data_IF_561112426361
#
_entry.id   IF_561112426361
#
_cell.length_a   1.000
_cell.length_b   1.000
_cell.length_c   1.000
_cell.angle_alpha   90.00
_cell.angle_beta   90.00
_cell.angle_gamma   90.00
#
_symmetry.space_group_name_H-M   'P 1'
#
loop_
_entity.id
_entity.type
_entity.pdbx_description
1 polymer ?
#
# COMPACT_ATOMS: atom_id res chain seq x y z
N UNK A 1 39.54 -7.17 -26.91
CA UNK A 1 39.44 -8.75 -25.79
C UNK A 1 38.84 -8.82 -24.89
N UNK A 2 37.46 -8.90 -24.22
CA UNK A 2 36.81 -8.40 -22.83
C UNK A 2 37.80 -8.90 -22.06
N UNK A 3 38.35 -8.22 -21.22
CA UNK A 3 39.01 -8.64 -19.67
C UNK A 3 38.09 -9.74 -18.49
N UNK A 4 38.38 -10.77 -18.50
CA UNK A 4 37.57 -12.05 -17.31
C UNK A 4 36.91 -11.02 -16.33
N UNK A 5 37.91 -9.63 -15.97
CA UNK A 5 37.48 -8.81 -14.55
C UNK A 5 36.01 -8.29 -14.99
N UNK A 6 36.03 -7.59 -16.08
CA UNK A 6 34.72 -6.94 -16.95
C UNK A 6 34.11 -7.74 -17.07
N UNK A 7 34.09 -9.45 -17.53
CA UNK A 7 32.96 -10.20 -17.77
C UNK A 7 32.29 -10.63 -16.04
N UNK A 8 32.91 -10.42 -15.49
CA UNK A 8 32.51 -10.78 -13.56
C UNK A 8 31.47 -9.82 -13.41
N UNK A 9 32.46 -8.60 -13.32
CA UNK A 9 32.09 -7.46 -12.83
C UNK A 9 30.74 -6.96 -13.44
N UNK A 10 30.43 -7.22 -14.73
CA UNK A 10 29.07 -7.17 -15.71
C UNK A 10 28.01 -8.14 -14.64
N UNK A 11 28.41 -9.28 -14.79
CA UNK A 11 27.49 -10.09 -14.50
C UNK A 11 27.06 -9.91 -13.00
N UNK A 12 27.63 -9.33 -12.09
CA UNK A 12 27.78 -9.12 -10.72
C UNK A 12 26.54 -7.50 -10.77
N UNK A 13 26.92 -6.97 -11.64
CA UNK A 13 26.52 -5.18 -11.78
C UNK A 13 24.95 -5.75 -12.09
N UNK A 14 25.00 -6.01 -13.22
CA UNK A 14 23.75 -6.96 -13.84
C UNK A 14 22.67 -7.69 -12.79
N UNK A 15 23.09 -8.00 -11.70
CA UNK A 15 22.45 -8.99 -10.39
C UNK A 15 22.72 -7.35 -9.20
N UNK A 16 23.11 -6.63 -9.06
CA UNK A 16 23.31 -5.24 -8.47
C UNK A 16 21.91 -4.61 -8.82
N UNK A 17 21.78 -4.24 -10.17
CA UNK A 17 20.96 -3.11 -10.47
C UNK A 17 19.63 -3.34 -10.80
N UNK A 18 19.31 -5.39 -10.74
CA UNK A 18 18.34 -6.03 -10.86
C UNK A 18 17.89 -5.62 -9.50
N UNK A 19 18.55 -5.76 -8.45
CA UNK A 19 17.87 -5.92 -7.23
C UNK A 19 18.08 -4.70 -6.54
N UNK A 20 18.65 -3.54 -7.11
CA UNK A 20 18.11 -2.16 -7.01
C UNK A 20 16.74 -1.63 -7.64
N UNK A 21 16.40 -1.93 -8.82
CA UNK A 21 15.08 -2.18 -9.10
C UNK A 21 14.32 -2.30 -8.95
N UNK A 22 14.20 -3.34 -8.32
CA UNK A 22 13.51 -4.60 -7.14
C UNK A 22 12.94 -3.58 -6.41
N UNK A 23 13.92 -3.54 -5.70
CA UNK A 23 13.42 -2.25 -4.04
C UNK A 23 13.04 -1.47 -4.50
N UNK A 24 13.41 -0.50 -5.09
CA UNK A 24 12.42 0.84 -5.71
C UNK A 24 10.75 0.48 -6.28
N UNK A 25 10.87 -0.61 -7.02
CA UNK A 25 9.72 -0.81 -7.67
C UNK A 25 8.19 -1.23 -5.97
N UNK A 26 9.42 -2.28 -5.60
CA UNK A 26 8.50 -2.38 -4.09
C UNK A 26 8.21 -1.28 -3.05
N UNK A 27 8.99 -0.84 -3.21
CA UNK A 27 8.56 0.67 -1.91
C UNK A 27 7.87 1.55 -2.74
N UNK A 28 7.77 1.68 -4.28
CA UNK A 28 6.87 2.20 -4.80
C UNK A 28 5.33 2.27 -4.68
N UNK A 29 5.12 0.21 -5.13
CA UNK A 29 3.96 -0.20 -4.84
C UNK A 29 3.35 -0.56 -3.26
N UNK A 30 4.21 -0.09 -2.40
CA UNK A 30 3.60 -0.55 -1.11
C UNK A 30 3.64 0.58 -0.72
N UNK A 31 4.41 1.96 -0.88
CA UNK A 31 3.69 3.44 -0.69
C UNK A 31 2.78 3.96 -1.78
N UNK A 32 2.34 3.28 -2.68
CA UNK A 32 1.38 3.55 -3.55
C UNK A 32 -0.23 2.95 -2.46
N UNK A 33 -0.10 1.94 -2.22
CA UNK A 33 -0.98 1.24 -1.57
C UNK A 33 -0.87 1.76 -0.23
N UNK A 34 -0.25 2.20 0.59
CA UNK A 34 -0.45 2.51 1.75
C UNK A 34 -1.43 3.91 1.81
N UNK A 35 -0.73 4.68 0.88
CA UNK A 35 -1.80 6.00 0.57
C UNK A 35 -3.00 6.14 0.31
N UNK A 36 -2.99 5.12 -0.60
CA UNK A 36 -4.49 5.18 -1.33
C UNK A 36 -5.59 4.50 -0.26
N UNK A 37 -4.89 3.57 0.80
CA UNK A 37 -5.69 2.82 1.45
C UNK A 37 -5.66 4.26 2.93
N UNK A 38 -4.61 4.57 3.25
CA UNK A 38 -5.06 5.47 4.43
C UNK A 38 -5.90 6.53 3.87
N UNK A 39 -5.89 7.07 2.51
CA UNK A 39 -7.46 8.02 1.81
C UNK A 39 -8.37 7.94 2.45
N UNK A 40 -8.41 6.46 1.77
CA UNK A 40 -9.72 5.96 1.72
C UNK A 40 -10.60 5.54 3.01
N UNK A 41 -9.77 4.99 3.78
CA UNK A 41 -9.79 4.76 5.38
C UNK A 41 -10.18 6.13 5.97
N UNK A 42 -9.40 6.89 6.01
CA UNK A 42 -9.73 8.09 6.62
C UNK A 42 -10.63 9.25 6.22
N UNK A 43 -11.20 9.14 5.17
CA UNK A 43 -12.30 9.59 4.65
C UNK A 43 -13.64 8.99 5.23
N UNK A 44 -13.62 7.70 5.03
CA UNK A 44 -14.96 6.89 5.67
C UNK A 44 -15.10 7.28 6.84
N UNK A 45 -13.65 6.88 7.70
CA UNK A 45 -13.91 7.31 9.13
C UNK A 45 -14.31 8.65 9.53
N UNK A 46 -13.38 10.07 9.07
CA UNK A 46 -14.40 11.41 9.01
C UNK A 46 -15.68 11.67 8.65
N UNK A 47 -16.40 10.77 7.64
CA UNK A 47 -17.95 10.72 7.16
C UNK A 47 -18.56 10.14 8.30
N UNK A 48 -17.98 8.99 9.04
CA UNK A 48 -18.83 8.35 10.28
C UNK A 48 -18.96 9.17 11.55
N UNK A 49 -17.40 9.69 11.84
CA UNK A 49 -17.68 11.09 12.30
C UNK A 49 -18.27 12.13 12.93
N UNK A 50 -18.92 12.87 11.28
CA UNK A 50 -19.11 13.69 11.09
C UNK A 50 -20.90 13.19 11.44
N UNK A 51 -21.13 12.26 10.91
CA UNK A 51 -22.27 11.65 11.56
C UNK A 51 -22.71 11.27 13.06
N UNK A 52 -22.00 10.82 13.82
CA UNK A 52 -21.87 10.62 14.89
C UNK A 52 -22.19 11.95 15.98
N UNK A 53 -21.16 12.94 15.42
CA UNK A 53 -21.45 14.27 15.68
C UNK A 53 -23.14 15.00 15.38
N UNK A 54 -23.62 14.81 14.48
CA UNK A 54 -24.75 15.37 13.95
C UNK A 54 -25.67 14.46 14.87
N UNK A 55 -26.01 13.10 15.10
CA UNK A 55 -26.72 12.52 16.31
C UNK A 55 -26.78 12.86 17.53
N UNK A 56 -25.04 13.49 17.55
CA UNK A 56 -25.19 14.03 18.89
C UNK A 56 -25.68 15.52 19.22
N UNK A 57 -25.56 16.12 18.16
CA UNK A 57 -26.19 17.40 18.31
C UNK A 57 -27.99 17.42 18.37
N UNK A 58 -28.74 16.66 16.93
CA UNK A 58 -29.67 16.21 17.47
C UNK A 58 -30.25 15.61 18.97
N UNK A 59 -29.58 14.97 19.72
CA UNK A 59 -29.86 14.11 21.24
C UNK A 59 -30.18 15.67 21.89
N UNK A 60 -28.76 16.75 21.99
CA UNK A 60 -28.81 18.23 22.35
C UNK A 60 -29.85 19.12 22.26
N UNK A 61 -30.60 18.71 20.90
CA UNK A 61 -32.09 19.53 20.08
C UNK A 61 -32.86 19.25 21.27
N UNK A 62 -32.84 17.60 21.06
CA UNK A 62 -34.02 16.76 21.92
C UNK A 62 -33.95 17.18 23.33
N UNK A 63 -32.77 17.28 23.81
CA UNK A 63 -32.73 17.25 25.39
C UNK A 63 -33.54 19.70 25.80
N UNK A 64 -33.28 20.23 24.48
CA UNK A 64 -33.89 21.92 24.67
C UNK A 64 -35.13 21.66 24.78
N UNK A 65 -35.54 20.97 23.48
CA UNK A 65 -37.15 20.66 23.53
C UNK A 65 -37.53 19.99 24.91
N UNK A 66 -37.28 19.52 25.28
CA UNK A 66 -37.57 18.32 26.73
C UNK A 66 -37.86 20.38 27.86
N UNK A 67 -36.69 20.95 28.12
CA UNK A 67 -36.56 21.89 29.05
C UNK A 67 -37.48 23.02 28.17
N UNK A 68 -37.82 23.17 27.34
CA UNK A 68 -39.09 24.26 26.74
C UNK A 68 -40.42 23.35 27.27
N UNK A 69 -40.52 22.52 27.69
CA UNK A 69 -41.70 21.64 28.26
C UNK A 69 -42.24 21.65 29.42
N UNK A 70 -40.35 21.86 30.23
CA UNK A 70 -40.37 22.20 31.56
C UNK A 70 -40.68 23.63 31.44
N UNK A 71 -40.53 24.90 31.07
CA UNK A 71 -41.46 26.08 31.12
C UNK A 71 -39.92 26.95 31.07
N UNK A 72 -38.72 26.43 31.01
CA UNK A 72 -37.23 26.77 30.63
C UNK A 72 -37.21 27.19 29.16
N UNK A 73 -37.96 27.87 28.55
CA UNK A 73 -37.64 28.09 27.19
C UNK A 73 -36.38 29.22 26.61
N UNK A 74 -35.94 30.08 27.69
CA UNK A 74 -34.57 30.87 27.52
C UNK A 74 -33.37 30.27 27.26
N UNK A 75 -33.36 28.87 28.31
CA UNK A 75 -32.00 27.88 28.06
C UNK A 75 -32.46 26.91 26.91
N UNK A 76 -33.93 26.33 27.01
CA UNK A 76 -34.23 25.77 25.85
C UNK A 76 -33.69 26.29 24.44
N UNK A 77 -33.85 27.27 24.08
CA UNK A 77 -33.60 28.45 23.08
C UNK A 77 -32.32 28.53 22.54
N UNK A 78 -31.41 28.79 23.51
CA UNK A 78 -29.80 28.57 23.62
C UNK A 78 -29.31 27.68 23.24
N UNK A 79 -29.52 26.50 23.78
CA UNK A 79 -29.23 24.88 23.90
C UNK A 79 -29.12 24.46 22.56
N UNK A 80 -30.37 24.97 21.98
CA UNK A 80 -30.59 24.28 20.62
C UNK A 80 -30.16 25.22 19.75
N UNK A 81 -30.13 26.83 19.80
CA UNK A 81 -29.42 27.35 18.36
C UNK A 81 -27.79 27.05 18.54
N UNK A 82 -27.14 26.40 19.93
CA UNK A 82 -25.49 26.47 20.01
C UNK A 82 -25.80 24.94 19.43
N UNK A 83 -26.54 23.71 19.48
CA UNK A 83 -26.73 22.33 18.99
C UNK A 83 -26.83 22.73 17.22
N UNK A 84 -27.49 23.43 17.40
CA UNK A 84 -27.96 23.54 15.60
C UNK A 84 -26.53 24.10 14.94
N UNK A 85 -26.11 25.10 15.28
CA UNK A 85 -24.54 25.00 14.87
C UNK A 85 -23.54 23.79 14.88
N UNK A 86 -23.34 23.66 16.03
CA UNK A 86 -22.75 22.35 15.66
C UNK A 86 -23.16 21.35 14.42
N UNK A 87 -24.53 20.67 14.87
CA UNK A 87 -25.22 20.33 13.53
C UNK A 87 -24.72 20.75 12.15
N UNK A 88 -24.77 22.01 11.60
CA UNK A 88 -24.61 22.61 10.67
C UNK A 88 -23.38 22.29 10.02
N UNK A 89 -22.56 22.57 11.26
CA UNK A 89 -20.78 22.77 10.80
C UNK A 89 -21.22 21.20 10.55
N UNK A 90 -21.41 20.48 10.98
CA UNK A 90 -21.14 18.64 10.82
C UNK A 90 -21.54 18.42 9.46
N UNK A 91 -22.63 18.68 9.01
CA UNK A 91 -23.84 18.06 7.77
C UNK A 91 -22.58 19.15 6.76
N UNK A 92 -21.62 20.40 6.39
CA UNK A 92 -20.86 20.81 5.91
C UNK A 92 -20.04 20.26 5.38
N UNK A 93 -19.06 19.61 6.56
CA UNK A 93 -18.22 18.77 6.47
C UNK A 93 -18.22 17.76 6.07
N UNK A 94 -19.55 16.75 6.43
CA UNK A 94 -19.88 15.91 5.46
C UNK A 94 -20.06 16.22 4.00
N UNK A 95 -20.73 17.17 3.60
CA UNK A 95 -20.82 17.69 2.26
C UNK A 95 -19.69 18.13 1.60
N UNK A 96 -18.94 18.28 2.06
CA UNK A 96 -17.44 18.40 1.50
C UNK A 96 -16.35 17.17 1.66
N UNK A 97 -16.59 16.15 2.40
CA UNK A 97 -16.62 14.72 2.54
C UNK A 97 -16.86 13.79 1.27
N UNK A 98 -17.30 13.87 -0.10
CA UNK A 98 -17.65 13.22 -0.47
C UNK A 98 -17.27 12.28 -1.32
N UNK A 99 -16.79 10.98 -0.91
CA UNK A 99 -16.00 10.31 -1.79
C UNK A 99 -16.50 9.01 -2.30
N UNK A 100 -18.10 8.47 -1.67
CA UNK A 100 -18.65 6.78 -2.36
C UNK A 100 -20.03 7.74 -2.82
N UNK A 101 -20.07 6.75 -3.86
CA UNK A 101 -21.71 6.80 -4.38
C UNK A 101 -22.75 6.71 -3.71
N UNK A 102 -23.58 7.51 -3.73
CA UNK A 102 -25.34 7.65 -2.96
C UNK A 102 -24.54 8.33 -1.90
N UNK A 103 -23.97 9.28 -1.16
CA UNK A 103 -23.15 10.10 -0.70
C UNK A 103 -24.45 11.57 -0.46
N UNK A 104 -24.39 11.44 -1.72
CA UNK A 104 -24.87 13.37 -2.24
C UNK A 104 -26.58 12.83 -1.39
N UNK A 105 -27.26 11.74 -2.24
CA UNK A 105 -28.34 11.64 -2.05
C UNK A 105 -29.08 11.67 -0.57
N UNK A 106 -27.83 11.10 0.81
CA UNK A 106 -27.85 11.47 1.86
C UNK A 106 -27.61 12.42 2.26
N UNK A 107 -26.87 13.28 1.69
CA UNK A 107 -26.63 14.19 2.76
C UNK A 107 -27.43 15.87 2.11
N UNK A 108 -28.53 15.29 0.67
CA UNK A 108 -29.50 15.79 0.44
C UNK A 108 -30.96 15.61 0.98
N UNK A 109 -30.70 14.18 1.55
CA UNK A 109 -31.99 13.31 2.57
C UNK A 109 -31.86 14.03 3.75
N UNK A 110 -30.76 14.64 4.41
CA UNK A 110 -30.73 15.08 5.66
C UNK A 110 -30.65 16.96 5.76
N UNK A 111 -30.55 17.52 4.70
CA UNK A 111 -30.42 18.83 4.42
C UNK A 111 -32.40 19.08 4.56
N UNK A 112 -32.87 18.31 3.73
CA UNK A 112 -34.47 18.70 3.79
C UNK A 112 -34.86 18.42 5.35
N UNK A 113 -34.54 17.29 5.46
CA UNK A 113 -35.40 16.83 6.46
C UNK A 113 -35.43 17.59 8.28
N UNK A 114 -33.70 17.98 8.23
CA UNK A 114 -33.58 18.97 9.18
C UNK A 114 -34.19 20.07 8.68
N UNK A 115 -34.14 20.66 7.90
CA UNK A 115 -34.31 21.91 7.58
C UNK A 115 -36.41 21.95 8.21
N UNK A 116 -37.10 21.18 7.78
CA UNK A 116 -38.60 20.85 8.19
C UNK A 116 -38.50 20.44 9.86
N UNK A 117 -37.58 19.73 10.39
CA UNK A 117 -37.46 19.56 11.63
C UNK A 117 -37.18 20.80 12.27
N UNK A 118 -36.48 21.68 11.81
CA UNK A 118 -35.94 22.52 12.35
C UNK A 118 -36.92 23.72 12.63
N UNK A 119 -38.13 23.94 11.77
CA UNK A 119 -38.94 24.94 11.77
C UNK A 119 -40.32 24.60 12.65
N UNK A 120 -40.48 23.28 12.56
CA UNK A 120 -41.18 23.05 13.50
C UNK A 120 -40.99 22.93 14.93
N UNK A 121 -39.64 22.67 15.10
CA UNK A 121 -39.29 22.72 16.36
C UNK A 121 -38.60 24.27 16.97
N UNK A 122 -38.60 25.06 16.54
CA UNK A 122 -38.79 26.37 16.58
C UNK A 122 -40.09 26.95 17.20
N UNK A 123 -40.59 26.50 16.32
CA UNK A 123 -42.25 27.01 16.36
C UNK A 123 -42.81 26.25 17.26
N UNK A 124 -42.58 25.09 17.85
CA UNK A 124 -42.63 24.86 19.15
C UNK A 124 -42.37 24.73 20.27
N UNK A 125 -40.89 25.75 20.52
CA UNK A 125 -39.93 25.91 21.07
C UNK A 125 -41.21 27.30 21.84
N UNK A 126 -40.81 27.83 21.19
CA UNK A 126 -41.54 29.56 20.87
C UNK A 126 -42.63 29.53 21.51
N UNK A 127 -43.79 28.27 20.36
CA UNK A 127 -45.63 28.60 21.05
C UNK A 127 -45.72 28.77 22.66
N UNK A 128 -46.70 28.80 22.40
CA UNK A 128 -48.00 28.98 23.78
C UNK A 128 -48.47 27.47 24.32
N UNK A 129 -48.50 26.59 23.15
CA UNK A 129 -48.87 24.91 23.53
C UNK A 129 -47.60 23.85 23.43
N UNK A 130 -47.12 24.26 24.61
CA UNK A 130 -45.60 23.31 24.50
C UNK A 130 -45.69 22.30 25.36
N UNK A 131 -47.02 20.80 25.19
CA UNK A 131 -47.13 20.05 25.37
C UNK A 131 -46.29 18.57 25.26
N UNK A 132 -46.48 17.84 26.00
CA UNK A 132 -45.82 16.45 25.49
C UNK A 132 -46.79 15.66 24.48
N UNK A 133 -47.76 16.05 24.56
CA UNK A 133 -48.64 15.48 23.85
C UNK A 133 -48.42 15.67 22.16
N UNK A 134 -47.77 17.42 22.14
CA UNK A 134 -47.62 18.06 20.85
C UNK A 134 -46.23 17.73 20.22
N UNK A 135 -45.32 17.55 21.44
CA UNK A 135 -43.94 17.20 21.06
C UNK A 135 -43.85 15.72 20.30
N UNK A 136 -44.95 14.45 20.84
CA UNK A 136 -44.65 13.14 20.38
C UNK A 136 -45.26 13.11 19.24
N UNK A 137 -46.56 13.95 18.84
CA UNK A 137 -46.93 13.65 17.80
C UNK A 137 -46.45 14.32 16.81
N UNK A 138 -45.95 15.86 16.76
CA UNK A 138 -45.55 16.39 15.57
C UNK A 138 -44.18 17.10 15.68
N UNK A 139 -42.81 17.01 16.37
CA UNK A 139 -41.65 17.22 16.71
C UNK A 139 -40.95 16.00 16.47
N UNK A 140 -41.49 15.03 17.46
CA UNK A 140 -40.45 13.46 17.41
C UNK A 140 -40.88 13.18 16.10
N UNK A 141 -41.80 12.99 15.48
CA UNK A 141 -41.69 12.16 13.99
C UNK A 141 -40.65 13.18 13.46
N UNK A 142 -40.43 13.85 12.95
CA UNK A 142 -39.49 14.86 12.21
C UNK A 142 -38.00 14.47 12.47
N UNK A 143 -38.23 14.44 14.09
CA UNK A 143 -36.64 14.44 14.28
C UNK A 143 -36.40 12.81 14.23
N UNK A 144 -36.97 11.78 13.92
CA UNK A 144 -36.54 10.48 13.72
C UNK A 144 -36.60 10.40 11.72
N UNK A 145 -36.73 10.84 11.37
CA UNK A 145 -36.47 11.29 9.91
C UNK A 145 -35.81 11.68 9.61
N UNK A 146 -34.99 13.16 10.74
CA UNK A 146 -33.21 13.07 10.53
C UNK A 146 -32.38 12.25 10.75
N UNK A 147 -32.56 11.37 11.95
CA UNK A 147 -31.96 10.54 12.22
C UNK A 147 -31.80 9.38 11.68
N UNK A 148 -32.96 9.15 11.23
CA UNK A 148 -32.82 7.92 9.86
C UNK A 148 -31.71 8.31 8.68
N UNK A 149 -32.20 9.60 7.98
CA UNK A 149 -31.35 9.93 7.10
C UNK A 149 -30.03 10.16 7.34
N UNK A 150 -29.53 10.52 8.51
CA UNK A 150 -27.90 10.60 9.25
C UNK A 150 -27.53 9.29 9.20
N UNK A 151 -28.23 8.24 10.09
CA UNK A 151 -27.85 6.62 10.17
C UNK A 151 -27.61 6.15 8.80
N UNK A 152 -28.23 6.32 7.68
CA UNK A 152 -28.02 6.22 6.11
C UNK A 152 -26.88 6.36 5.68
N UNK A 153 -26.09 7.53 5.93
CA UNK A 153 -25.00 8.18 5.59
C UNK A 153 -23.87 7.17 6.64
N UNK A 154 -24.22 7.26 7.74
CA UNK A 154 -23.05 6.68 8.59
C UNK A 154 -23.43 5.19 7.69
N UNK A 155 -24.85 4.45 7.83
CA UNK A 155 -24.42 3.17 7.53
C UNK A 155 -23.84 2.62 6.01
N UNK A 156 -23.60 3.58 4.96
CA UNK A 156 -22.81 3.23 4.07
C UNK A 156 -21.70 3.79 4.34
N UNK A 157 -21.21 4.55 4.60
CA UNK A 157 -19.58 5.05 5.51
C UNK A 157 -19.17 3.61 6.11
N UNK A 158 -20.04 2.90 6.86
CA UNK A 158 -19.41 1.61 7.92
C UNK A 158 -19.10 0.58 6.87
N UNK A 159 -20.30 0.20 6.04
CA UNK A 159 -20.10 -0.87 4.84
C UNK A 159 -19.11 -0.61 4.48
N UNK A 160 -18.83 0.21 3.35
CA UNK A 160 -17.35 0.97 2.61
C UNK A 160 -16.31 0.42 3.27
N UNK A 161 -16.56 1.14 4.30
CA UNK A 161 -14.94 0.86 5.60
C UNK A 161 -14.69 -1.13 5.57
N UNK A 162 -15.91 -1.07 6.42
CA UNK A 162 -15.70 -2.80 5.99
C UNK A 162 -15.36 -3.53 5.08
N UNK A 163 -15.94 -3.20 3.96
CA UNK A 163 -15.77 -3.70 2.55
C UNK A 163 -14.07 -3.78 2.24
N UNK A 164 -13.56 -2.30 2.27
CA UNK A 164 -11.82 -2.16 1.92
C UNK A 164 -11.54 -2.60 2.69
N UNK A 165 -11.63 -2.84 3.92
CA UNK A 165 -10.36 -3.42 5.06
C UNK A 165 -10.78 -5.05 4.95
N UNK A 166 -11.85 -5.62 3.93
CA UNK A 166 -12.24 -7.02 3.71
C UNK A 166 -11.35 -7.10 2.75
N UNK A 167 -11.56 -6.56 1.70
CA UNK A 167 -10.51 -6.22 0.24
C UNK A 167 -9.14 -6.62 0.54
N UNK A 168 -8.60 -5.65 1.45
CA UNK A 168 -7.38 -5.31 2.08
C UNK A 168 -6.51 -6.80 2.73
N UNK A 169 -7.79 -7.21 3.46
CA UNK A 169 -7.33 -8.62 4.22
C UNK A 169 -6.96 -9.53 2.94
N UNK A 170 -7.89 -9.49 2.10
CA UNK A 170 -8.47 -10.84 1.16
C UNK A 170 -7.28 -10.28 -0.38
N UNK A 171 -6.76 -8.96 -0.20
CA UNK A 171 -6.24 -9.06 -1.61
C UNK A 171 -4.49 -9.25 -1.48
N UNK A 172 -3.60 -9.34 -0.21
CA UNK A 172 -2.39 -10.11 -0.62
C UNK A 172 -1.91 -11.09 -1.72
N UNK A 173 -3.23 -11.53 -2.55
CA UNK A 173 -2.09 -12.41 -3.73
C UNK A 173 -2.32 -11.58 -5.03
N UNK A 174 -2.76 -10.52 -5.25
CA UNK A 174 -2.70 -9.52 -6.61
C UNK A 174 -1.60 -8.59 -6.04
N UNK A 175 -0.81 -7.98 -5.17
CA UNK A 175 -0.02 -7.10 -4.40
C UNK A 175 1.53 -8.20 -4.84
N UNK A 176 1.22 -9.12 -4.69
CA UNK A 176 2.36 -10.05 -4.11
C UNK A 176 3.08 -10.87 -5.39
N UNK A 177 2.22 -10.23 -6.29
CA UNK A 177 2.84 -11.31 -7.19
C UNK A 177 4.06 -10.66 -8.32
N UNK A 178 3.90 -9.04 -8.40
CA UNK A 178 5.16 -8.79 -9.03
C UNK A 178 6.22 -9.00 -8.33
N UNK A 179 6.17 -8.66 -6.90
CA UNK A 179 7.48 -9.19 -5.93
C UNK A 179 8.09 -10.47 -6.28
N UNK A 180 7.18 -11.47 -6.21
CA UNK A 180 7.48 -12.93 -6.58
C UNK A 180 8.21 -13.06 -7.40
N UNK A 181 7.47 -12.48 -9.02
CA UNK A 181 8.20 -12.95 -10.23
C UNK A 181 9.64 -11.90 -10.02
N UNK A 182 10.08 -11.27 -9.38
CA UNK A 182 11.31 -10.52 -9.10
C UNK A 182 12.55 -11.43 -8.28
N UNK A 183 11.80 -12.09 -7.52
CA UNK A 183 12.58 -12.82 -6.33
C UNK A 183 13.21 -14.24 -7.15
N UNK A 184 11.98 -14.82 -7.96
CA UNK A 184 11.99 -16.07 -8.93
C UNK A 184 13.10 -15.27 -9.86
N UNK A 185 13.07 -14.11 -10.53
CA UNK A 185 14.02 -13.75 -11.76
C UNK A 185 15.50 -13.60 -11.07
N UNK A 186 15.36 -13.49 -9.70
CA UNK A 186 17.00 -13.24 -9.46
C UNK A 186 17.31 -14.09 -9.31
N UNK A 187 16.35 -15.22 -8.30
CA UNK A 187 17.09 -16.60 -8.00
C UNK A 187 17.56 -17.58 -9.55
N UNK A 188 16.88 -17.29 -10.29
CA UNK A 188 17.38 -17.96 -11.73
C UNK A 188 18.27 -17.56 -12.56
N UNK A 189 18.76 -15.50 -12.06
CA UNK A 189 19.97 -15.13 -13.13
C UNK A 189 21.11 -15.78 -11.81
N UNK A 190 20.86 -15.73 -11.00
CA UNK A 190 22.16 -16.44 -9.96
C UNK A 190 22.43 -17.45 -10.26
N UNK A 191 21.26 -18.30 -10.78
CA UNK A 191 22.09 -20.02 -11.25
C UNK A 191 22.37 -19.79 -12.51
N UNK A 192 22.03 -19.26 -13.10
CA UNK A 192 22.69 -19.14 -14.56
C UNK A 192 24.16 -18.49 -14.60
N UNK A 193 24.47 -17.23 -13.25
CA UNK A 193 25.76 -17.03 -13.24
C UNK A 193 26.62 -17.61 -12.68
N UNK A 194 26.44 -18.05 -11.68
CA UNK A 194 27.09 -19.18 -11.13
C UNK A 194 27.48 -20.26 -11.97
N UNK A 195 26.42 -21.20 -12.89
CA UNK A 195 27.12 -21.83 -13.95
C UNK A 195 27.72 -21.51 -14.85
N UNK A 196 27.81 -20.05 -15.71
CA UNK A 196 28.55 -19.67 -16.23
C UNK A 196 30.01 -19.19 -15.30
N UNK A 197 30.35 -18.77 -13.86
CA UNK A 197 31.27 -18.86 -13.73
C UNK A 197 32.13 -20.17 -13.23
N UNK A 198 31.32 -21.02 -12.94
CA UNK A 198 32.10 -22.82 -13.00
C UNK A 198 32.04 -23.15 -14.14
N UNK A 199 31.41 -22.93 -15.45
CA UNK A 199 31.74 -23.39 -17.19
C UNK A 199 33.09 -22.84 -17.42
N UNK A 200 32.81 -21.12 -17.32
CA UNK A 200 34.00 -20.44 -18.39
C UNK A 200 35.41 -19.68 -17.36
N UNK A 201 35.14 -20.29 -16.50
CA UNK A 201 36.28 -19.45 -15.24
C UNK A 201 37.08 -21.09 -14.52
N UNK A 202 36.15 -21.54 -13.51
CA UNK A 202 36.67 -22.78 -12.93
C UNK A 202 37.21 -23.63 -13.73
N UNK A 203 36.20 -24.60 -14.10
CA UNK A 203 36.35 -25.61 -15.08
C UNK A 203 37.92 -25.39 -15.71
N UNK A 204 38.37 -24.40 -16.78
CA UNK A 204 39.38 -24.44 -17.07
C UNK A 204 40.69 -24.25 -16.48
N UNK A 205 41.08 -23.10 -15.29
CA UNK A 205 41.74 -22.97 -14.69
C UNK A 205 42.16 -24.22 -13.65
N UNK A 206 41.01 -25.44 -12.99
CA UNK A 206 41.15 -26.18 -12.68
C UNK A 206 41.95 -27.73 -14.02
N UNK A 207 41.34 -27.16 -15.28
CA UNK A 207 41.95 -28.26 -16.29
C UNK A 207 43.45 -27.45 -16.38
N UNK A 208 43.62 -26.49 -16.18
CA UNK A 208 44.84 -26.31 -16.32
C UNK A 208 46.29 -26.58 -15.14
N UNK A 209 45.62 -26.46 -13.91
CA UNK A 209 46.25 -26.62 -12.67
C UNK A 209 46.24 -28.45 -12.53
N UNK A 210 45.54 -29.40 -13.10
CA UNK A 210 45.13 -30.93 -13.33
C UNK A 210 46.41 -31.49 -13.99
N UNK A 211 46.39 -30.57 -15.50
CA UNK A 211 47.43 -30.83 -16.69
C UNK A 211 49.14 -30.42 -15.73
N UNK A 212 49.54 -29.09 -15.62
CA UNK A 212 51.13 -29.22 -14.59
C UNK A 212 50.89 -30.06 -13.75
N UNK A 213 50.39 -30.38 -12.30
CA UNK A 213 50.52 -31.10 -11.79
C UNK A 213 50.64 -32.66 -12.21
N UNK A 214 50.28 -33.13 -13.21
CA UNK A 214 49.98 -34.17 -14.03
C UNK A 214 51.53 -34.48 -14.76
N UNK A 215 51.99 -33.39 -15.65
CA UNK A 215 53.45 -32.65 -16.04
C UNK A 215 54.87 -32.77 -15.26
N UNK A 216 54.48 -32.35 -13.87
CA UNK A 216 55.27 -32.37 -12.62
C UNK A 216 55.28 -33.83 -12.17
N UNK A 217 54.55 -34.46 -11.70
CA UNK A 217 54.75 -35.47 -10.87
C UNK A 217 54.60 -36.95 -11.77
N UNK A 218 54.03 -36.91 -13.16
CA UNK A 218 53.56 -38.21 -14.18
C UNK A 218 54.53 -37.83 -15.05
N UNK A 219 55.17 -36.90 -15.26
CA UNK A 219 55.92 -36.77 -16.67
C UNK A 219 54.39 -36.90 -18.19
N UNK A 220 53.79 -36.51 -17.75
CA UNK A 220 52.52 -36.90 -18.47
C UNK A 220 52.53 -35.55 -19.46
N UNK A 221 52.52 -35.19 -21.02
CA UNK A 221 52.54 -34.74 -21.80
C UNK A 221 51.27 -33.29 -21.30
N UNK A 222 51.23 -31.94 -21.35
CA UNK A 222 50.91 -31.03 -21.29
C UNK A 222 49.23 -31.10 -22.26
N UNK A 223 48.32 -31.53 -22.20
CA UNK A 223 47.40 -31.08 -23.80
C UNK A 223 46.09 -30.33 -22.99
N UNK A 224 46.41 -29.39 -23.51
CA UNK A 224 45.13 -28.39 -22.73
C UNK A 224 44.97 -27.34 -24.29
N UNK A 225 43.43 -27.34 -25.07
CA UNK A 225 42.63 -26.63 -25.31
C UNK A 225 41.65 -25.91 -24.43
N UNK A 226 41.92 -24.57 -24.70
CA UNK A 226 40.77 -23.57 -24.11
C UNK A 226 40.15 -22.87 -25.34
N UNK A 227 38.84 -23.26 -24.73
CA UNK A 227 37.74 -22.14 -25.97
C UNK A 227 37.65 -20.85 -25.80
N UNK A 228 37.88 -20.45 -24.74
CA UNK A 228 37.99 -18.88 -24.79
C UNK A 228 38.92 -18.54 -25.20
N UNK A 229 38.91 -16.95 -25.54
CA UNK A 229 39.76 -16.22 -26.11
C UNK A 229 40.07 -14.70 -25.04
N UNK A 230 40.41 -15.17 -23.48
CA UNK A 230 40.62 -14.49 -22.92
C UNK A 230 41.20 -14.78 -21.99
N UNK A 231 41.97 -14.20 -20.76
CA UNK A 231 42.83 -14.34 -19.83
C UNK A 231 43.30 -15.78 -19.43
N UNK A 232 42.66 -16.90 -19.80
CA UNK A 232 42.26 -17.82 -19.06
C UNK A 232 43.80 -18.80 -20.25
N UNK A 233 42.64 -18.20 -21.50
CA UNK A 233 43.93 -18.75 -22.51
C UNK A 233 45.21 -18.18 -22.68
N UNK A 234 44.98 -16.67 -22.56
CA UNK A 234 46.91 -16.00 -21.83
C UNK A 234 47.34 -16.66 -21.47
N UNK A 235 46.86 -17.66 -20.16
CA UNK A 235 47.79 -17.66 -19.30
C UNK A 235 47.91 -19.65 -19.68
N UNK A 236 47.10 -20.35 -20.35
CA UNK A 236 47.20 -21.37 -21.03
C UNK A 236 48.53 -21.09 -21.98
N UNK A 237 48.28 -20.38 -22.47
CA UNK A 237 50.01 -20.36 -23.54
C UNK A 237 51.24 -20.19 -23.04
N UNK A 238 51.13 -19.54 -22.09
CA UNK A 238 51.88 -18.97 -21.24
C UNK A 238 52.59 -20.21 -20.57
N UNK A 239 51.32 -20.75 -19.34
CA UNK A 239 52.18 -22.37 -18.91
C UNK A 239 52.64 -23.18 -20.20
N UNK A 240 52.00 -23.39 -21.66
CA UNK A 240 52.22 -24.30 -22.22
C UNK A 240 53.71 -23.91 -22.81
N UNK A 241 54.39 -22.59 -23.42
CA UNK A 241 55.21 -22.50 -23.93
C UNK A 241 56.68 -22.29 -22.52
N UNK A 242 56.10 -21.82 -21.16
CA UNK A 242 57.16 -22.22 -19.98
C UNK A 242 57.65 -23.78 -20.44
N UNK A 243 56.15 -24.84 -20.24
CA UNK A 243 56.71 -26.27 -20.97
C UNK A 243 57.37 -27.05 -21.81
N UNK A 244 57.60 -26.09 -22.83
CA UNK A 244 57.89 -26.74 -24.14
C UNK A 244 59.67 -25.75 -24.15
N UNK A 245 59.78 -24.53 -23.11
CA UNK A 245 61.05 -24.33 -23.10
C UNK A 245 61.85 -25.06 -22.09
N UNK A 246 61.65 -25.72 -20.72
CA UNK A 246 62.11 -26.69 -20.13
C UNK A 246 62.19 -27.90 -20.54
N UNK A 247 61.57 -28.24 -21.36
CA UNK A 247 61.46 -29.75 -22.27
C UNK A 247 62.67 -29.66 -22.69
N UNK A 248 62.84 -28.04 -23.67
CA UNK A 248 63.84 -28.48 -24.14
C UNK A 248 65.46 -27.72 -23.96
N UNK A 249 65.10 -27.51 -22.64
CA UNK A 249 66.22 -27.50 -21.90
C UNK A 249 66.88 -28.53 -21.49
N UNK A 250 65.83 -29.82 -21.14
CA UNK A 250 66.29 -30.72 -20.48
C UNK A 250 66.45 -31.87 -21.51
N UNK A 251 66.72 -31.50 -23.39
CA UNK A 251 67.42 -32.30 -24.03
C UNK A 251 68.84 -32.63 -24.12
N UNK A 252 69.46 -33.64 -23.84
CA UNK A 252 70.84 -33.87 -23.89
C UNK A 252 71.08 -33.38 -25.22
N UNK A 253 72.09 -32.62 -25.86
CA UNK A 253 73.03 -32.65 -27.27
C UNK A 253 73.40 -34.09 -27.69
#
# INVERSE_FOLDING_TARGET
MVKIRWKIVTGFLILAVMLVISGLISIYELTKLGNQVNQLLMDNYRSIDFSKEMNYSMSIQEKAILLSIQGDKETALSLFANAEKSFNNNLKKASNNLTLPGEIKQIDSISSSYKQYKETALEFIQGEDVSLSVYLNEVYPKIQAVKRSVNNLLTINQQNLNQTVTVLKQSPYRTILPGLIIIITSVVFSMIFNYMISHYLIKPINKITKNVKNFTKYRKPYEVSIDTKDEIFELNEAVKDLILTKKNLTKPE
#
